data_IF_286183421389
#
_entry.id   IF_286183421389
#
_cell.length_a   1.000
_cell.length_b   1.000
_cell.length_c   1.000
_cell.angle_alpha   90.00
_cell.angle_beta   90.00
_cell.angle_gamma   90.00
#
_symmetry.space_group_name_H-M   'P 1'
#
loop_
_entity.id
_entity.type
_entity.pdbx_description
1 polymer ?
#
# COMPACT_ATOMS: atom_id res chain seq x y z
N UNK A 1 -15.30 -15.75 -7.56
CA UNK A 1 -14.78 -15.08 -6.24
C UNK A 1 -13.96 -14.22 -6.90
N UNK A 2 -13.48 -12.85 -6.79
CA UNK A 2 -12.98 -11.87 -7.25
C UNK A 2 -11.81 -11.45 -6.14
N UNK A 3 -11.13 -12.08 -5.31
CA UNK A 3 -10.57 -11.76 -4.46
C UNK A 3 -9.47 -10.49 -4.18
N UNK A 4 -10.49 -9.01 -4.64
CA UNK A 4 -9.23 -8.04 -5.02
C UNK A 4 -8.07 -8.17 -3.74
N UNK A 5 -6.56 -8.15 -3.81
CA UNK A 5 -5.35 -7.76 -2.92
C UNK A 5 -6.06 -6.11 -2.47
N UNK A 6 -6.02 -6.12 -1.54
CA UNK A 6 -6.30 -4.79 -1.03
C UNK A 6 -4.41 -4.52 -0.25
N UNK A 7 -3.42 -5.16 -0.63
CA UNK A 7 -2.62 -4.51 -0.07
C UNK A 7 -2.25 -3.05 -0.61
N UNK A 8 -2.05 -1.26 -0.18
CA UNK A 8 -2.14 -0.63 -0.75
C UNK A 8 -3.42 0.20 -1.10
N UNK A 9 -4.24 -0.14 -0.19
CA UNK A 9 -5.74 0.79 -0.47
C UNK A 9 -6.21 0.95 0.51
N UNK A 10 -6.86 2.27 0.63
CA UNK A 10 -7.49 2.29 1.70
C UNK A 10 -9.39 1.96 1.41
N UNK A 11 -10.19 1.43 2.42
CA UNK A 11 -11.98 1.38 1.98
C UNK A 11 -12.03 2.63 2.59
N UNK A 12 -13.14 3.01 1.73
CA UNK A 12 -14.33 4.12 2.20
C UNK A 12 -15.48 3.57 1.98
N UNK A 13 -15.81 3.05 2.83
CA UNK A 13 -17.72 2.16 2.34
C UNK A 13 -18.15 4.00 2.56
N UNK A 14 -19.27 4.09 1.55
CA UNK A 14 -20.55 5.13 1.56
C UNK A 14 -22.07 3.95 2.06
N UNK A 15 -23.09 4.31 2.75
CA UNK A 15 -24.09 4.02 2.53
C UNK A 15 -24.99 4.90 1.64
N UNK A 16 -25.48 4.46 0.47
CA UNK A 16 -26.48 5.47 -0.29
C UNK A 16 -28.00 4.93 -0.47
N UNK A 17 -28.62 5.97 -0.11
CA UNK A 17 -29.90 5.48 -0.32
C UNK A 17 -30.73 5.78 -1.60
N UNK A 18 -31.30 4.47 -2.32
CA UNK A 18 -32.26 4.71 -2.88
C UNK A 18 -33.50 4.63 -3.56
N UNK A 19 -34.12 4.38 -4.53
CA UNK A 19 -35.63 3.71 -4.62
C UNK A 19 -36.38 2.62 -4.12
N UNK A 20 -34.72 1.55 -4.20
CA UNK A 20 -35.15 0.34 -3.99
C UNK A 20 -34.31 -0.12 -2.58
N UNK A 21 -33.90 0.65 -2.10
CA UNK A 21 -33.13 0.63 -0.66
C UNK A 21 -31.81 1.02 -0.52
N UNK A 22 -31.77 0.85 0.65
CA UNK A 22 -29.89 1.18 0.93
C UNK A 22 -28.71 0.33 0.43
N UNK A 23 -27.96 1.35 -1.32
CA UNK A 23 -26.76 0.28 -1.32
C UNK A 23 -25.44 0.88 -0.41
N UNK A 24 -24.89 0.18 -0.36
CA UNK A 24 -23.54 -0.46 0.11
C UNK A 24 -22.24 -0.15 -1.02
N UNK A 25 -21.91 1.62 -1.13
CA UNK A 25 -20.76 1.54 -2.64
C UNK A 25 -19.51 1.04 -1.18
N UNK A 26 -18.60 0.35 -1.82
CA UNK A 26 -17.07 0.45 -1.46
C UNK A 26 -16.06 0.97 -2.52
N UNK A 27 -15.34 2.42 -2.05
CA UNK A 27 -14.72 2.76 -2.78
C UNK A 27 -13.46 2.56 -2.22
N UNK A 28 -12.76 1.73 -2.90
CA UNK A 28 -11.03 1.48 -3.06
C UNK A 28 -10.12 2.56 -3.56
N UNK A 29 -9.72 3.20 -2.38
CA UNK A 29 -8.98 3.94 -2.89
C UNK A 29 -7.21 3.78 -2.88
N UNK A 30 -6.62 4.19 -3.77
CA UNK A 30 -4.69 3.90 -3.72
C UNK A 30 -4.52 4.86 -1.85
N UNK A 31 -3.54 4.27 -1.81
CA UNK A 31 -2.50 4.97 -0.70
C UNK A 31 -1.66 5.44 -1.35
N UNK A 32 -1.59 7.33 -1.47
CA UNK A 32 -1.15 7.97 -2.61
C UNK A 32 0.66 7.39 -1.40
N UNK A 33 1.14 6.41 -2.75
CA UNK A 33 2.69 6.20 -2.41
C UNK A 33 3.15 7.21 -2.00
N UNK A 34 3.90 7.17 -0.61
CA UNK A 34 4.45 7.96 0.12
C UNK A 34 5.80 7.92 -0.55
N UNK A 35 6.32 8.47 -0.95
CA UNK A 35 7.82 8.26 -2.15
C UNK A 35 8.78 8.50 -1.26
N UNK A 36 8.39 9.59 -0.47
CA UNK A 36 9.09 9.58 1.00
C UNK A 36 9.73 8.67 1.77
N UNK A 37 8.71 7.87 2.09
CA UNK A 37 8.62 6.23 2.89
C UNK A 37 9.48 5.49 1.79
N UNK A 38 9.14 5.22 0.58
CA UNK A 38 10.06 4.89 -0.40
C UNK A 38 11.42 4.76 -0.23
N UNK A 39 11.61 6.15 -0.65
CA UNK A 39 13.34 6.65 -0.69
C UNK A 39 13.97 6.08 0.56
N UNK A 40 12.92 6.80 1.94
CA UNK A 40 14.02 6.22 3.06
C UNK A 40 14.37 4.70 3.51
N UNK A 41 12.84 3.63 3.01
CA UNK A 41 13.01 2.31 2.54
C UNK A 41 14.45 1.35 1.69
N UNK A 42 14.27 2.51 0.58
CA UNK A 42 15.58 1.90 -0.48
C UNK A 42 16.90 2.35 0.84
N UNK A 43 17.18 3.48 0.69
CA UNK A 43 18.30 3.84 1.86
C UNK A 43 18.63 3.02 2.79
N UNK A 44 17.83 2.54 3.72
CA UNK A 44 17.47 1.71 4.55
C UNK A 44 18.53 -0.12 4.17
N UNK A 45 17.46 -0.39 3.02
CA UNK A 45 18.33 -1.71 2.75
C UNK A 45 19.63 -1.39 2.10
N UNK A 46 20.08 -0.16 1.28
CA UNK A 46 20.83 0.07 1.14
C UNK A 46 21.98 -0.26 1.83
N UNK A 47 22.28 0.49 3.00
CA UNK A 47 22.72 0.45 4.31
C UNK A 47 22.70 -1.23 4.53
N UNK A 48 21.81 -1.78 4.54
CA UNK A 48 21.65 -3.30 5.07
C UNK A 48 22.96 -4.08 4.15
N UNK A 49 22.62 -3.82 2.53
CA UNK A 49 23.71 -4.70 1.73
C UNK A 49 24.61 -4.34 2.05
N UNK A 50 24.77 -2.84 2.13
CA UNK A 50 26.50 -2.51 1.61
C UNK A 50 27.09 -3.01 3.13
N UNK A 51 26.57 -3.46 4.46
CA UNK A 51 27.06 -4.38 5.27
C UNK A 51 27.60 -5.59 5.32
N UNK A 52 27.01 -6.29 3.92
CA UNK A 52 27.38 -7.33 3.60
C UNK A 52 28.41 -7.49 2.54
N UNK A 53 28.38 -6.77 1.73
CA UNK A 53 29.63 -6.10 0.80
C UNK A 53 30.73 -6.08 1.49
N UNK A 54 30.67 -5.38 2.49
CA UNK A 54 32.11 -5.44 3.15
C UNK A 54 32.31 -6.79 4.30
N UNK A 55 31.48 -7.14 4.68
CA UNK A 55 31.60 -8.36 5.27
C UNK A 55 32.35 -9.45 4.67
N UNK A 56 31.87 -9.87 3.50
CA UNK A 56 32.39 -10.24 2.43
C UNK A 56 33.57 -10.14 1.29
N UNK A 57 33.84 -9.20 1.54
CA UNK A 57 35.51 -9.19 1.49
C UNK A 57 35.19 -8.95 -0.61
N UNK A 58 34.41 -8.40 -1.18
CA UNK A 58 34.84 -7.43 -2.62
C UNK A 58 34.56 -6.04 -2.61
#
# INVERSE_FOLDING_TARGET
MLVLNRAGCHSQIKKVESRKGTIVVENLLTDKTDVRRLKNAETELYKIFAKYRTKNGI
#
